data_IF_567192434068
#
_entry.id   IF_567192434068
#
_cell.length_a   1.000
_cell.length_b   1.000
_cell.length_c   1.000
_cell.angle_alpha   90.00
_cell.angle_beta   90.00
_cell.angle_gamma   90.00
#
_symmetry.space_group_name_H-M   'P 1'
#
loop_
_entity.id
_entity.type
_entity.pdbx_description
1 polymer ?
#
# COMPACT_ATOMS: atom_id res chain seq x y z
N UNK A 1 9.66 59.59 37.59
CA UNK A 1 9.99 58.74 36.35
C UNK A 1 10.42 57.34 36.17
N UNK A 2 9.07 56.09 36.10
CA UNK A 2 9.60 54.91 36.44
C UNK A 2 9.59 54.88 34.84
N UNK A 3 10.86 53.74 34.45
CA UNK A 3 11.13 53.21 32.64
C UNK A 3 10.12 52.22 33.05
N UNK A 4 9.28 51.82 32.46
CA UNK A 4 8.53 50.54 31.81
C UNK A 4 9.32 49.84 30.75
N UNK A 5 9.63 48.73 30.97
CA UNK A 5 10.60 48.03 29.69
C UNK A 5 9.54 47.02 29.45
N UNK A 6 8.92 47.07 28.38
CA UNK A 6 7.99 46.16 27.39
C UNK A 6 9.32 45.09 26.98
N UNK A 7 9.17 43.77 27.69
CA UNK A 7 9.69 42.71 27.18
C UNK A 7 9.02 41.77 26.11
N UNK A 8 9.18 41.95 24.76
CA UNK A 8 8.35 41.41 23.87
C UNK A 8 8.83 39.92 23.84
N UNK A 9 7.98 38.69 24.16
CA UNK A 9 8.11 37.71 23.45
C UNK A 9 7.54 37.13 22.78
N UNK A 10 9.15 37.34 21.36
CA UNK A 10 8.78 36.23 20.87
C UNK A 10 8.38 34.64 20.52
N UNK A 11 7.44 34.27 19.74
CA UNK A 11 6.89 33.39 19.95
C UNK A 11 7.88 32.49 18.68
N UNK A 12 8.96 31.85 18.73
CA UNK A 12 9.34 30.67 17.85
C UNK A 12 8.19 29.59 17.35
N UNK A 13 7.54 29.63 16.60
CA UNK A 13 7.14 28.80 15.82
C UNK A 13 8.03 27.49 15.64
N UNK A 14 8.10 26.52 16.43
CA UNK A 14 8.69 25.68 15.97
C UNK A 14 7.81 24.79 14.87
N UNK A 15 8.18 25.00 13.60
CA UNK A 15 7.74 24.17 12.45
C UNK A 15 8.03 22.92 12.21
N UNK A 16 7.40 21.62 13.15
CA UNK A 16 7.56 20.51 12.50
C UNK A 16 7.87 19.97 11.27
N UNK A 17 9.09 20.29 11.21
CA UNK A 17 10.06 19.86 9.77
C UNK A 17 9.64 17.95 9.39
N UNK A 18 8.00 18.21 8.83
CA UNK A 18 7.05 16.80 8.01
C UNK A 18 8.23 15.71 7.27
N UNK A 19 9.05 15.36 7.56
CA UNK A 19 10.13 14.07 6.81
C UNK A 19 9.56 13.87 5.46
N UNK A 20 10.48 14.24 4.57
CA UNK A 20 9.65 13.64 3.11
C UNK A 20 9.55 12.05 3.19
N UNK A 21 8.70 12.23 2.64
CA UNK A 21 8.08 10.02 2.52
C UNK A 21 8.93 9.69 0.70
N UNK A 22 9.41 8.59 0.58
CA UNK A 22 9.55 7.98 -0.19
C UNK A 22 9.40 8.97 -2.00
N UNK A 23 7.39 9.47 -2.04
CA UNK A 23 7.09 9.87 -3.22
C UNK A 23 7.75 11.17 -3.38
N UNK A 24 7.88 12.06 -1.94
CA UNK A 24 8.05 13.50 -2.07
C UNK A 24 10.09 13.91 -2.82
N UNK A 25 10.66 11.98 -2.39
CA UNK A 25 11.82 12.57 -2.68
C UNK A 25 11.97 11.96 -4.69
N UNK A 26 11.30 11.20 -5.20
CA UNK A 26 10.46 10.45 -6.39
C UNK A 26 10.33 11.77 -6.93
N UNK A 27 9.27 12.71 -6.39
CA UNK A 27 9.02 13.24 -7.09
C UNK A 27 9.61 15.17 -7.48
N UNK A 28 10.31 15.29 -6.38
CA UNK A 28 11.88 16.38 -6.37
C UNK A 28 12.79 16.44 -7.49
N UNK A 29 12.86 14.55 -7.77
CA UNK A 29 13.88 14.11 -8.97
C UNK A 29 13.21 14.01 -10.12
N UNK A 30 11.80 14.93 -10.43
CA UNK A 30 11.11 14.56 -11.83
C UNK A 30 10.32 13.48 -12.29
N UNK A 31 10.59 12.58 -11.05
CA UNK A 31 9.89 10.74 -11.12
C UNK A 31 8.60 10.49 -10.52
N UNK A 32 7.89 11.88 -10.29
CA UNK A 32 6.65 11.44 -9.05
C UNK A 32 5.93 10.03 -9.40
N UNK A 33 5.58 9.25 -8.09
CA UNK A 33 5.03 8.29 -7.58
C UNK A 33 3.41 8.25 -8.72
N UNK A 34 3.47 7.33 -9.14
CA UNK A 34 2.00 7.19 -10.43
C UNK A 34 1.14 6.08 -9.58
N UNK A 35 1.76 5.24 -8.83
CA UNK A 35 0.71 4.24 -7.98
C UNK A 35 1.60 4.27 -6.98
N UNK A 36 1.12 4.47 -5.26
CA UNK A 36 1.46 4.54 -4.27
C UNK A 36 0.96 3.96 -3.28
N UNK A 37 1.44 2.65 -2.74
CA UNK A 37 0.64 1.88 -1.66
C UNK A 37 1.29 1.55 -0.81
N UNK A 38 0.62 1.75 0.78
CA UNK A 38 1.14 1.19 1.72
C UNK A 38 0.41 0.82 2.80
N UNK A 39 0.54 0.01 3.55
CA UNK A 39 -0.72 -0.15 4.86
C UNK A 39 0.07 -0.13 5.76
N UNK A 40 1.32 0.27 6.16
CA UNK A 40 2.24 0.63 7.30
C UNK A 40 2.14 2.12 7.60
N UNK A 41 2.25 2.96 6.50
CA UNK A 41 2.25 4.40 6.92
C UNK A 41 2.22 4.80 5.45
N UNK A 42 2.18 6.63 5.14
CA UNK A 42 2.20 7.66 4.66
C UNK A 42 3.12 7.72 3.37
N UNK A 43 3.31 7.72 2.11
CA UNK A 43 4.16 7.39 1.62
C UNK A 43 4.64 8.75 0.96
N UNK A 44 4.08 10.25 1.40
CA UNK A 44 4.38 11.66 1.49
C UNK A 44 3.93 12.35 2.50
N UNK A 45 5.15 13.03 2.82
CA UNK A 45 5.07 13.59 4.01
C UNK A 45 4.14 14.34 4.66
N UNK A 46 2.89 14.86 3.75
CA UNK A 46 1.60 15.75 4.08
C UNK A 46 0.64 14.78 3.83
N UNK A 47 0.64 13.05 3.36
CA UNK A 47 -0.39 12.65 3.03
C UNK A 47 -1.03 12.31 4.66
N UNK A 48 -2.46 12.48 4.54
CA UNK A 48 -3.20 11.96 5.90
C UNK A 48 -4.62 11.21 5.00
N UNK A 49 -4.81 11.03 4.12
CA UNK A 49 -6.02 10.24 3.55
C UNK A 49 -5.57 8.85 4.09
N UNK A 50 -6.44 8.17 3.21
CA UNK A 50 -6.53 6.24 2.72
C UNK A 50 -5.24 5.72 3.00
N UNK A 51 -5.16 4.92 3.73
CA UNK A 51 -4.00 4.18 3.27
C UNK A 51 -4.90 2.55 2.67
N UNK A 52 -5.73 2.18 3.92
CA UNK A 52 -6.07 0.85 3.33
C UNK A 52 -7.41 0.72 3.93
N UNK A 53 -8.49 -0.31 3.79
CA UNK A 53 -9.67 -0.55 4.14
C UNK A 53 -9.84 -1.88 4.38
N UNK A 54 -10.13 -1.86 6.16
CA UNK A 54 -10.33 -3.55 6.66
C UNK A 54 -11.65 -3.58 6.61
N UNK A 55 -12.68 -5.08 6.37
CA UNK A 55 -14.00 -5.58 6.75
C UNK A 55 -13.74 -6.75 7.69
N UNK A 56 -14.57 -6.57 8.91
CA UNK A 56 -14.42 -7.46 9.57
C UNK A 56 -15.99 -8.55 8.90
N UNK A 57 -15.27 -9.32 9.69
CA UNK A 57 -15.98 -11.08 9.55
C UNK A 57 -17.76 -10.95 10.03
N UNK A 58 -17.89 -10.18 11.07
CA UNK A 58 -19.07 -10.95 12.05
C UNK A 58 -19.78 -9.74 11.52
N UNK A 59 -19.62 -8.77 10.72
CA UNK A 59 -20.81 -8.03 10.27
C UNK A 59 -20.74 -7.33 8.84
N UNK A 60 -20.06 -8.00 8.23
CA UNK A 60 -19.58 -7.35 6.82
C UNK A 60 -18.91 -5.39 7.05
N UNK A 61 -19.13 -5.16 8.07
CA UNK A 61 -18.79 -3.53 7.92
C UNK A 61 -17.34 -3.36 7.58
N UNK A 62 -17.31 -2.36 7.09
CA UNK A 62 -16.01 -1.69 6.75
C UNK A 62 -15.30 -0.47 7.94
N UNK A 63 -14.31 -0.18 7.67
CA UNK A 63 -13.35 0.64 8.22
C UNK A 63 -12.03 1.54 7.30
N UNK A 64 -11.97 2.95 7.02
CA UNK A 64 -10.79 3.21 6.32
C UNK A 64 -9.94 3.29 7.89
N UNK A 65 -8.42 3.23 7.12
CA UNK A 65 -7.47 3.19 8.09
C UNK A 65 -6.37 4.22 7.52
N UNK A 66 -5.89 5.29 8.05
CA UNK A 66 -5.39 6.65 8.09
C UNK A 66 -4.15 6.66 8.48
N UNK A 67 -3.14 7.09 8.68
CA UNK A 67 -1.79 7.64 9.22
C UNK A 67 -2.42 8.29 10.76
N UNK A 68 -1.61 8.41 11.20
CA UNK A 68 -1.93 8.50 12.93
C UNK A 68 -1.72 9.79 12.86
N UNK A 69 -0.69 10.92 11.89
CA UNK A 69 -0.51 11.80 11.71
C UNK A 69 -0.29 12.21 10.31
N UNK A 70 -0.05 13.42 9.42
CA UNK A 70 0.15 13.02 7.96
C UNK A 70 1.33 12.69 7.89
N UNK A 71 1.94 12.13 7.10
CA UNK A 71 3.79 11.33 6.91
C UNK A 71 3.91 10.66 7.77
N UNK A 72 2.30 10.09 8.80
CA UNK A 72 2.88 9.21 9.83
C UNK A 72 2.83 7.84 9.45
N UNK A 73 2.89 6.95 10.46
CA UNK A 73 2.51 5.91 10.74
C UNK A 73 0.93 5.43 10.56
N UNK A 74 0.58 4.36 10.19
CA UNK A 74 -1.15 4.06 10.12
C UNK A 74 -1.32 3.69 11.51
N UNK A 75 -2.22 3.92 11.49
CA UNK A 75 -3.28 4.17 12.67
C UNK A 75 -3.44 2.66 13.17
N UNK A 76 -2.81 1.92 13.20
CA UNK A 76 -3.40 0.21 13.85
C UNK A 76 -4.19 0.12 15.28
N UNK A 77 -4.16 1.45 16.29
CA UNK A 77 -4.88 1.45 17.15
C UNK A 77 -6.54 1.00 16.50
N UNK A 78 -6.53 2.12 15.98
CA UNK A 78 -8.17 2.40 15.14
C UNK A 78 -8.79 0.79 14.79
N UNK A 79 -7.74 0.25 14.11
CA UNK A 79 -7.90 -1.44 13.61
C UNK A 79 -7.92 -1.91 14.81
N UNK A 80 -7.31 -2.39 15.67
CA UNK A 80 -7.12 -3.05 16.55
C UNK A 80 -8.72 -3.27 17.05
N UNK A 81 -9.35 -1.76 17.56
CA UNK A 81 -10.10 -1.77 18.33
C UNK A 81 -11.51 -1.96 17.33
N UNK A 82 -11.39 -1.93 16.07
CA UNK A 82 -12.26 -1.98 14.92
C UNK A 82 -12.64 -3.83 15.09
N UNK A 83 -11.41 -4.26 15.00
CA UNK A 83 -11.33 -6.24 14.79
C UNK A 83 -11.55 -6.62 16.17
N UNK A 84 -11.58 -6.16 17.05
CA UNK A 84 -11.87 -6.70 18.78
C UNK A 84 -13.25 -7.72 18.62
N UNK A 85 -12.57 -8.85 18.87
CA UNK A 85 -13.71 -10.19 18.79
C UNK A 85 -13.97 -10.85 17.46
N UNK A 86 -13.70 -9.99 16.69
CA UNK A 86 -13.54 -10.59 15.11
C UNK A 86 -12.45 -10.98 14.65
N UNK A 87 -12.34 -11.71 13.11
CA UNK A 87 -11.51 -11.48 12.12
C UNK A 87 -11.56 -9.94 11.01
N UNK A 88 -10.51 -9.74 10.64
CA UNK A 88 -10.57 -8.68 9.96
C UNK A 88 -9.73 -9.00 8.66
N UNK A 89 -10.01 -8.80 7.35
CA UNK A 89 -9.33 -8.75 6.09
C UNK A 89 -9.13 -7.32 5.36
N UNK A 90 -8.12 -7.27 4.69
CA UNK A 90 -8.17 -6.28 3.70
C UNK A 90 -9.08 -6.13 2.66
N UNK A 91 -9.83 -5.64 2.68
CA UNK A 91 -10.92 -5.11 1.68
C UNK A 91 -10.29 -4.05 -0.07
N UNK A 92 -9.56 -3.10 0.69
CA UNK A 92 -8.63 -1.99 -0.66
C UNK A 92 -7.62 -1.62 0.00
N UNK A 93 -6.43 -1.75 -0.73
CA UNK A 93 -5.52 -0.83 -0.39
C UNK A 93 -5.47 -0.07 -1.49
N UNK A 94 -5.67 1.99 -0.54
CA UNK A 94 -5.89 3.17 -1.36
C UNK A 94 -4.15 3.41 -1.98
N UNK A 95 -4.55 3.99 -3.08
CA UNK A 95 -3.34 4.71 -4.29
C UNK A 95 -3.44 6.12 -3.67
N UNK A 96 -2.25 6.61 -2.81
CA UNK A 96 -1.56 7.74 -2.19
C UNK A 96 -0.92 8.92 -3.53
N UNK A 97 -0.87 8.43 -4.47
CA UNK A 97 -0.42 9.15 -5.91
C UNK A 97 -1.49 10.39 -6.15
N UNK A 98 -2.65 9.94 -5.91
CA UNK A 98 -3.68 10.91 -6.15
C UNK A 98 -4.42 10.46 -8.00
N UNK A 99 -3.54 9.40 -8.19
CA UNK A 99 -4.07 9.18 -9.37
C UNK A 99 -5.57 7.98 -9.04
N UNK A 100 -6.07 7.42 -8.22
CA UNK A 100 -6.92 6.58 -7.92
C UNK A 100 -6.72 5.07 -8.38
N UNK A 101 -5.21 4.84 -8.30
CA UNK A 101 -5.10 3.16 -8.68
C UNK A 101 -5.12 2.27 -7.16
N UNK A 102 -6.18 2.38 -6.80
CA UNK A 102 -6.37 1.48 -5.75
C UNK A 102 -6.41 0.35 -6.02
N UNK A 103 -5.68 -0.77 -5.19
CA UNK A 103 -5.64 -1.97 -5.19
C UNK A 103 -7.18 -2.70 -4.33
N UNK A 104 -7.90 -3.45 -5.18
CA UNK A 104 -8.68 -4.37 -4.65
C UNK A 104 -8.05 -6.20 -4.69
N UNK A 105 -9.41 -6.97 -3.90
CA UNK A 105 -8.66 -8.18 -4.11
C UNK A 105 -8.81 -8.28 -5.45
N UNK A 106 -7.53 -9.05 -6.07
CA UNK A 106 -7.95 -9.28 -7.49
C UNK A 106 -8.49 -10.10 -7.78
N UNK A 107 -9.24 -9.76 -9.30
CA UNK A 107 -9.82 -10.38 -9.61
C UNK A 107 -9.56 -12.00 -10.91
N UNK A 108 -10.41 -12.64 -10.63
CA UNK A 108 -9.95 -13.74 -11.98
C UNK A 108 -9.80 -12.93 -13.00
N UNK A 109 -8.56 -13.65 -14.22
CA UNK A 109 -8.26 -13.38 -14.95
C UNK A 109 -7.90 -14.54 -16.20
N UNK A 110 -8.23 -14.47 -17.36
CA UNK A 110 -7.88 -15.47 -18.48
C UNK A 110 -6.80 -16.56 -18.03
N UNK A 111 -5.48 -15.98 -17.58
CA UNK A 111 -4.40 -16.70 -17.23
C UNK A 111 -4.54 -17.54 -16.26
N UNK A 112 -5.59 -17.22 -15.40
CA UNK A 112 -5.40 -17.89 -13.51
C UNK A 112 -6.93 -17.13 -12.95
N UNK A 113 -7.46 -18.13 -12.40
CA UNK A 113 -8.52 -17.70 -11.83
C UNK A 113 -8.50 -18.05 -10.03
N UNK A 114 -8.71 -16.99 -8.89
CA UNK A 114 -7.98 -17.33 -7.55
C UNK A 114 -9.06 -18.19 -6.64
N UNK A 115 -9.07 -18.72 -6.23
CA UNK A 115 -9.76 -19.59 -5.30
C UNK A 115 -11.25 -19.42 -4.75
N UNK A 116 -11.45 -18.09 -4.49
CA UNK A 116 -12.88 -17.32 -4.26
C UNK A 116 -13.78 -17.25 -4.86
N UNK A 117 -14.45 -17.18 -4.60
CA UNK A 117 -16.24 -16.90 -5.46
C UNK A 117 -15.93 -16.11 -6.92
N UNK A 118 -16.17 -16.56 -7.92
CA UNK A 118 -16.13 -15.67 -9.87
C UNK A 118 -14.67 -15.65 -9.88
N UNK A 119 -13.78 -16.35 -9.08
CA UNK A 119 -12.48 -16.54 -9.65
C UNK A 119 -11.45 -15.56 -8.96
N UNK A 120 -11.99 -14.55 -8.01
CA UNK A 120 -11.37 -13.97 -7.51
C UNK A 120 -10.12 -14.42 -6.05
N UNK A 121 -8.72 -13.70 -6.10
CA UNK A 121 -7.96 -13.98 -4.58
C UNK A 121 -8.98 -13.58 -3.35
N UNK A 122 -8.51 -14.69 -2.20
CA UNK A 122 -9.06 -14.44 -1.21
C UNK A 122 -8.21 -13.23 -0.48
N UNK A 123 -8.77 -12.15 0.58
CA UNK A 123 -8.73 -11.32 0.89
C UNK A 123 -7.51 -11.58 2.14
N UNK A 124 -6.26 -10.83 2.28
CA UNK A 124 -5.37 -11.17 3.17
C UNK A 124 -5.91 -10.73 4.66
N UNK A 125 -5.71 -11.67 5.38
CA UNK A 125 -5.79 -11.10 7.27
C UNK A 125 -4.99 -9.81 7.69
N UNK A 126 -5.88 -8.79 7.81
CA UNK A 126 -5.73 -7.77 8.35
C UNK A 126 -4.87 -6.96 9.38
N UNK A 127 -4.48 -8.73 9.93
CA UNK A 127 -3.20 -8.57 11.46
C UNK A 127 -2.75 -9.90 11.49
N UNK A 128 -2.71 -10.57 10.18
CA UNK A 128 -1.26 -10.91 10.51
C UNK A 128 0.07 -11.31 10.26
N UNK A 129 0.57 -9.91 9.62
CA UNK A 129 2.14 -9.47 8.87
C UNK A 129 2.11 -7.64 10.40
N UNK A 130 2.20 -8.18 11.44
CA UNK A 130 2.63 -7.09 12.55
C UNK A 130 4.02 -6.26 12.50
N UNK A 131 4.33 -5.02 12.08
CA UNK A 131 5.54 -4.86 12.61
C UNK A 131 5.73 -3.21 12.88
N UNK A 132 6.81 -3.27 13.26
CA UNK A 132 6.73 -1.81 14.13
C UNK A 132 8.06 -0.94 13.10
N UNK A 133 7.05 0.44 13.05
CA UNK A 133 7.87 1.47 12.50
C UNK A 133 7.97 3.00 13.62
N UNK A 134 9.67 2.95 13.78
CA UNK A 134 9.97 4.18 14.49
C UNK A 134 9.00 3.87 16.23
N UNK A 135 8.90 2.49 16.55
CA UNK A 135 8.12 2.04 17.68
C UNK A 135 6.65 2.13 17.52
N UNK A 136 6.22 2.30 16.23
CA UNK A 136 4.75 2.34 16.32
C UNK A 136 4.19 0.75 15.54
N UNK A 137 3.28 0.46 16.02
CA UNK A 137 2.74 -0.73 15.40
C UNK A 137 2.15 -0.61 13.82
N UNK A 138 2.34 -1.03 13.07
CA UNK A 138 1.34 -1.18 12.10
C UNK A 138 1.40 -2.36 11.73
N UNK A 139 0.58 -2.72 10.62
CA UNK A 139 0.32 -4.14 9.95
C UNK A 139 0.08 -4.17 8.23
N UNK A 140 1.44 -4.81 7.91
CA UNK A 140 2.15 -4.79 6.23
C UNK A 140 0.79 -5.79 5.79
N UNK A 141 0.77 -6.32 4.83
CA UNK A 141 -0.31 -7.36 3.87
C UNK A 141 0.68 -8.52 4.18
N UNK A 142 -0.03 -9.75 4.30
CA UNK A 142 0.25 -11.25 4.77
C UNK A 142 -0.48 -11.96 3.07
N UNK A 143 0.57 -12.30 2.23
CA UNK A 143 0.56 -13.05 1.20
C UNK A 143 0.39 -14.21 1.16
N UNK A 144 -0.44 -15.46 1.55
CA UNK A 144 -0.51 -16.64 0.78
C UNK A 144 -0.95 -17.01 -0.37
N UNK A 145 -0.66 -17.93 -0.91
CA UNK A 145 -0.89 -18.64 -1.89
C UNK A 145 -2.48 -18.25 -2.33
N UNK A 146 -3.13 -17.50 -3.38
CA UNK A 146 -4.33 -17.07 -3.66
C UNK A 146 -5.00 -16.58 -3.19
N UNK A 147 -4.22 -15.30 -2.79
CA UNK A 147 -4.26 -14.15 -1.81
C UNK A 147 -3.15 -13.02 -2.59
N UNK A 148 -4.15 -11.91 -3.22
CA UNK A 148 -3.39 -11.11 -3.51
C UNK A 148 -4.40 -9.78 -4.17
N UNK A 149 -4.16 -8.81 -4.44
CA UNK A 149 -4.73 -7.46 -4.44
C UNK A 149 -4.31 -6.94 -6.47
N UNK A 150 -4.71 -6.34 -7.01
CA UNK A 150 -4.68 -5.60 -8.37
C UNK A 150 -5.98 -4.91 -8.65
N UNK A 151 -5.06 -4.09 -9.78
CA UNK A 151 -5.78 -2.86 -10.22
C UNK A 151 -5.52 -3.03 -11.93
N UNK A 152 -6.80 -3.58 -12.84
CA UNK A 152 -6.73 -3.89 -13.72
C UNK A 152 -6.67 -2.75 -14.67
N UNK A 153 -7.13 -1.57 -14.33
CA UNK A 153 -7.23 -0.09 -14.87
C UNK A 153 -6.37 1.36 -14.78
N UNK A 154 -4.96 0.70 -14.25
CA UNK A 154 -4.17 1.42 -13.66
C UNK A 154 -3.95 3.01 -14.40
N UNK A 155 -3.82 4.27 -14.16
CA UNK A 155 -3.97 5.26 -15.03
C UNK A 155 -2.51 5.79 -14.66
N UNK A 156 -1.80 6.45 -15.75
CA UNK A 156 -0.43 7.21 -15.48
C UNK A 156 0.68 6.22 -15.77
N UNK A 157 0.52 4.95 -15.30
CA UNK A 157 1.74 4.02 -15.26
C UNK A 157 2.60 3.62 -16.99
N UNK A 158 3.74 3.36 -16.95
CA UNK A 158 4.31 2.85 -18.27
C UNK A 158 3.56 2.01 -18.60
N UNK A 159 3.38 2.24 -20.39
CA UNK A 159 3.20 1.06 -21.23
C UNK A 159 4.46 0.56 -22.27
N UNK A 160 4.60 -0.80 -22.40
CA UNK A 160 5.47 -0.62 -23.82
C UNK A 160 7.00 -0.50 -23.04
N UNK A 161 7.70 0.20 -23.71
CA UNK A 161 8.96 0.72 -23.08
C UNK A 161 9.49 1.71 -22.55
N UNK A 162 7.73 2.49 -22.12
CA UNK A 162 8.09 3.56 -21.31
C UNK A 162 8.82 2.86 -19.86
N UNK A 163 10.30 4.27 -20.00
CA UNK A 163 10.85 4.09 -18.87
C UNK A 163 9.81 4.43 -17.35
N UNK A 164 10.28 3.40 -16.53
CA UNK A 164 9.46 3.39 -15.32
C UNK A 164 11.17 2.74 -14.00
N UNK A 165 10.35 2.84 -12.82
CA UNK A 165 10.91 2.17 -11.86
C UNK A 165 9.81 1.89 -10.69
N UNK A 166 10.12 0.61 -10.15
CA UNK A 166 9.63 -0.05 -9.34
C UNK A 166 10.12 -0.09 -8.16
N UNK A 167 10.07 0.09 -6.33
CA UNK A 167 10.28 -0.64 -5.44
C UNK A 167 8.96 -1.28 -4.79
N UNK A 168 9.74 -2.18 -3.79
CA UNK A 168 8.54 -2.94 -2.80
C UNK A 168 9.48 -3.09 -1.43
N UNK A 169 8.69 -3.05 -0.37
CA UNK A 169 9.12 -3.70 0.96
C UNK A 169 8.80 -5.14 1.33
N UNK A 170 9.64 -6.04 1.62
CA UNK A 170 9.41 -7.06 1.78
C UNK A 170 9.93 -7.63 2.90
N UNK A 171 9.13 -8.69 3.46
CA UNK A 171 9.73 -9.44 4.42
C UNK A 171 10.63 -10.54 3.97
N UNK A 172 11.95 -10.20 4.50
CA UNK A 172 12.93 -12.18 3.78
C UNK A 172 12.48 -13.26 4.50
N UNK A 173 11.63 -12.90 5.52
CA UNK A 173 11.22 -14.19 5.88
C UNK A 173 9.97 -14.70 5.75
N UNK A 174 9.09 -14.37 4.73
CA UNK A 174 8.09 -14.79 4.67
C UNK A 174 8.14 -14.89 2.79
N UNK A 175 8.14 -16.05 2.88
CA UNK A 175 7.82 -16.45 1.13
C UNK A 175 7.29 -17.54 0.90
N UNK A 176 6.71 -17.96 -0.52
CA UNK A 176 6.06 -19.33 -0.69
C UNK A 176 6.29 -19.60 -2.35
N UNK A 177 6.49 -20.72 -2.80
CA UNK A 177 6.19 -21.42 -3.88
C UNK A 177 4.94 -21.71 -4.75
N UNK A 178 3.85 -20.70 -3.99
CA UNK A 178 2.27 -20.83 -4.65
C UNK A 178 2.42 -19.68 -5.11
N UNK A 179 2.43 -19.27 -6.50
CA UNK A 179 2.66 -17.95 -7.03
C UNK A 179 1.36 -17.30 -7.12
N UNK A 180 1.07 -15.75 -7.54
CA UNK A 180 2.13 -14.51 -7.86
C UNK A 180 1.97 -13.81 -7.09
N UNK A 181 2.52 -12.43 -6.73
CA UNK A 181 1.79 -11.16 -6.10
C UNK A 181 2.25 -10.43 -7.71
N UNK A 182 1.26 -9.57 -7.72
CA UNK A 182 1.03 -8.60 -9.28
C UNK A 182 1.09 -7.43 -8.89
N UNK A 183 1.66 -6.58 -8.93
CA UNK A 183 1.95 -5.15 -8.69
C UNK A 183 1.87 -4.63 -9.59
N UNK A 184 1.02 -3.60 -10.03
CA UNK A 184 1.76 -2.60 -11.33
C UNK A 184 0.34 -2.97 -12.43
N UNK A 185 0.99 -2.32 -13.96
CA UNK A 185 0.18 -2.85 -15.13
C UNK A 185 0.07 -4.48 -15.21
N UNK A 186 -1.25 -4.95 -15.32
CA UNK A 186 -1.16 -6.26 -15.37
C UNK A 186 -2.78 -6.36 -16.48
N UNK A 187 -1.85 -7.63 -17.57
CA UNK A 187 -2.73 -7.83 -18.71
C UNK A 187 -3.90 -8.94 -17.46
N UNK A 188 -5.31 -8.67 -18.41
CA UNK A 188 -6.50 -9.57 -18.21
C UNK A 188 -6.54 -10.59 -19.21
N UNK A 189 -5.60 -10.72 -20.55
CA UNK A 189 -5.83 -11.78 -21.18
C UNK A 189 -4.16 -11.86 -21.33
N UNK A 190 -4.16 -13.76 -21.57
CA UNK A 190 -2.95 -13.83 -21.08
C UNK A 190 -2.03 -13.86 -22.60
N UNK A 191 -2.11 -13.12 -23.37
CA UNK A 191 -1.77 -12.77 -24.73
C UNK A 191 -1.12 -11.49 -24.44
N UNK A 192 0.35 -11.19 -24.50
CA UNK A 192 1.23 -10.10 -24.52
C UNK A 192 0.47 -9.12 -25.83
N UNK A 193 0.29 -8.53 -25.59
CA UNK A 193 -0.51 -7.32 -27.03
C UNK A 193 0.41 -6.12 -26.84
N UNK A 194 1.02 -6.15 -26.07
CA UNK A 194 1.93 -4.76 -25.82
C UNK A 194 1.12 -3.30 -25.17
N UNK A 195 0.14 -3.20 -25.15
CA UNK A 195 -0.64 -2.83 -24.57
C UNK A 195 -0.06 -2.62 -23.02
N UNK A 196 0.27 -3.37 -22.49
CA UNK A 196 0.40 -3.22 -21.03
C UNK A 196 1.38 -4.63 -20.65
N UNK A 197 2.62 -4.45 -20.51
CA UNK A 197 3.28 -5.41 -19.88
C UNK A 197 3.24 -5.63 -18.60
N UNK A 198 3.44 -6.43 -17.94
CA UNK A 198 3.29 -6.84 -16.69
C UNK A 198 4.80 -6.57 -15.93
N UNK A 199 5.22 -5.52 -15.58
CA UNK A 199 6.19 -5.21 -15.02
C UNK A 199 6.17 -6.12 -13.49
N UNK A 200 6.81 -6.74 -12.97
CA UNK A 200 7.09 -7.52 -11.88
C UNK A 200 8.12 -7.42 -10.78
N UNK A 201 8.05 -7.10 -9.86
CA UNK A 201 8.91 -7.78 -8.27
C UNK A 201 8.61 -9.06 -7.88
N UNK A 202 9.16 -10.34 -7.94
CA UNK A 202 9.09 -11.36 -7.97
C UNK A 202 9.60 -11.38 -6.49
N UNK A 203 9.38 -12.40 -5.32
CA UNK A 203 9.66 -12.28 -4.58
C UNK A 203 9.10 -14.01 -3.51
N UNK A 204 9.93 -14.45 -3.97
CA UNK A 204 9.22 -16.13 -3.67
C UNK A 204 10.60 -17.26 -4.16
N UNK A 205 10.00 -18.37 -3.76
CA UNK A 205 11.06 -20.00 -4.50
C UNK A 205 9.62 -20.83 -5.32
N UNK A 206 9.11 -19.98 -6.10
CA UNK A 206 8.90 -21.10 -7.79
C UNK A 206 9.80 -21.12 -8.58
N UNK A 207 9.81 -21.93 -9.14
CA UNK A 207 11.06 -22.26 -9.93
C UNK A 207 10.17 -22.59 -11.28
N UNK A 208 8.75 -22.71 -11.81
CA UNK A 208 7.98 -22.84 -12.80
C UNK A 208 8.14 -21.82 -13.90
N UNK A 209 8.23 -20.78 -12.98
CA UNK A 209 8.39 -19.42 -13.99
C UNK A 209 9.52 -18.46 -13.88
N UNK A 210 10.91 -19.06 -13.61
CA UNK A 210 12.02 -18.72 -13.64
C UNK A 210 12.88 -19.38 -12.50
N UNK A 211 13.90 -19.64 -12.61
CA UNK A 211 15.26 -19.76 -11.86
C UNK A 211 16.11 -18.90 -11.60
N UNK A 212 15.79 -18.18 -10.12
CA UNK A 212 16.30 -17.22 -9.28
C UNK A 212 17.83 -17.86 -8.84
#
# INVERSE_FOLDING_TARGET
MFSQYLVTVGLLAVGSLVAAGPCDIYSSAGSPCVAAHSTTRALYGNYSGSLYQVKRASDSTTQIITPLIAGGVANSPAQDTFCTGTTCTISIIYDQSGKGNHLTVAPGGSAGKGPAAGGYDNPSSATAAPVYLGGKKAYGVYIASGMGYRNNAAVGTAKGDGAQGMYAILDGTHYNGGCCFDYGNAETSSTDTGAGHMEAIYFGNCNVWGSG
#
